data_IF_850911574377
#
_entry.id   IF_850911574377
#
_cell.length_a   1.000
_cell.length_b   1.000
_cell.length_c   1.000
_cell.angle_alpha   90.00
_cell.angle_beta   90.00
_cell.angle_gamma   90.00
#
_symmetry.space_group_name_H-M   'P 1'
#
loop_
_entity.id
_entity.type
_entity.pdbx_description
1 polymer ?
2 non-polymer ?
3 non-polymer ?
4 water ?
#
# COMPACT_ATOMS: atom_id res chain seq x y z
N UNK A 31 -25.51 -0.33 4.60
CA UNK A 31 -25.03 1.03 4.49
C UNK A 31 -23.54 1.08 4.13
N UNK A 32 -23.05 2.28 3.82
CA UNK A 32 -21.66 2.50 3.46
C UNK A 32 -21.06 3.43 4.51
N UNK A 33 -19.89 3.13 5.06
CA UNK A 33 -19.30 4.02 6.07
C UNK A 33 -19.01 5.39 5.49
N UNK A 34 -18.91 6.41 6.33
CA UNK A 34 -18.58 7.75 5.82
C UNK A 34 -17.18 7.78 5.25
N UNK A 35 -16.86 8.79 4.45
CA UNK A 35 -15.53 8.83 3.82
C UNK A 35 -14.44 9.17 4.82
N UNK A 36 -13.24 8.66 4.54
CA UNK A 36 -12.08 9.05 5.30
C UNK A 36 -11.63 10.45 4.90
N UNK A 37 -10.89 11.11 5.81
CA UNK A 37 -10.19 12.33 5.47
C UNK A 37 -8.84 11.99 4.84
N UNK A 38 -8.51 12.65 3.73
CA UNK A 38 -7.29 12.36 2.96
C UNK A 38 -6.52 13.64 2.69
N UNK A 39 -5.97 14.26 3.73
CA UNK A 39 -5.27 15.55 3.55
C UNK A 39 -3.93 15.36 2.87
N UNK A 40 -3.53 16.25 1.97
CA UNK A 40 -2.20 16.13 1.36
C UNK A 40 -1.10 16.50 2.35
N UNK A 41 0.06 15.86 2.19
CA UNK A 41 1.16 16.02 3.12
C UNK A 41 2.49 16.21 2.38
N UNK A 42 2.46 16.94 1.26
CA UNK A 42 3.68 17.21 0.49
C UNK A 42 4.80 17.74 1.38
N UNK A 43 6.01 17.21 1.20
CA UNK A 43 7.15 17.62 2.00
C UNK A 43 7.65 19.00 1.57
N UNK A 44 7.61 20.00 2.44
CA UNK A 44 8.11 21.33 2.05
C UNK A 44 9.61 21.30 1.79
N UNK A 45 10.10 22.09 0.86
CA UNK A 45 11.56 22.13 0.61
C UNK A 45 12.29 22.92 1.68
N UNK A 46 13.40 22.36 2.14
CA UNK A 46 14.21 22.97 3.20
C UNK A 46 15.66 23.05 2.75
N UNK A 47 16.13 24.23 2.36
CA UNK A 47 17.53 24.35 1.92
C UNK A 47 18.54 23.89 2.96
N UNK A 48 18.19 23.97 4.25
CA UNK A 48 19.15 23.65 5.30
C UNK A 48 19.37 22.15 5.47
N UNK A 49 18.46 21.31 4.97
CA UNK A 49 18.57 19.87 5.14
C UNK A 49 19.22 19.17 3.96
N UNK A 50 19.56 19.90 2.89
CA UNK A 50 20.13 19.31 1.67
C UNK A 50 21.44 18.58 1.95
N UNK A 51 21.45 17.24 1.89
CA UNK A 51 22.67 16.51 2.23
C UNK A 51 23.50 16.23 0.99
N UNK A 52 24.81 16.07 1.14
CA UNK A 52 25.63 15.58 0.02
C UNK A 52 25.37 14.10 -0.22
N UNK A 53 25.71 13.59 -1.42
CA UNK A 53 25.39 12.19 -1.73
C UNK A 53 25.89 11.19 -0.69
N UNK A 54 27.09 11.43 -0.13
CA UNK A 54 27.66 10.48 0.81
C UNK A 54 26.84 10.41 2.09
N UNK A 55 26.09 11.47 2.41
CA UNK A 55 25.28 11.48 3.62
C UNK A 55 23.94 10.77 3.46
N UNK A 56 23.56 10.38 2.25
CA UNK A 56 22.33 9.61 2.02
C UNK A 56 22.71 8.14 1.96
N UNK A 57 22.31 7.33 2.93
CA UNK A 57 22.69 5.90 2.89
C UNK A 57 22.04 5.18 1.72
N UNK A 58 22.77 4.22 1.16
CA UNK A 58 22.19 3.38 0.13
C UNK A 58 21.19 2.39 0.72
N UNK A 59 20.19 2.02 -0.06
CA UNK A 59 19.22 1.04 0.39
C UNK A 59 19.91 -0.31 0.58
N UNK A 60 19.54 -1.07 1.61
CA UNK A 60 20.23 -2.35 1.86
C UNK A 60 20.04 -3.33 0.71
N UNK A 61 21.11 -4.04 0.38
CA UNK A 61 21.09 -5.06 -0.66
C UNK A 61 21.59 -6.36 -0.05
N UNK A 62 20.73 -7.38 -0.04
CA UNK A 62 21.06 -8.70 0.49
C UNK A 62 20.98 -9.73 -0.63
N UNK A 63 21.64 -10.87 -0.40
CA UNK A 63 21.55 -11.96 -1.37
C UNK A 63 20.13 -12.50 -1.45
N UNK A 64 19.85 -13.19 -2.56
CA UNK A 64 18.54 -13.83 -2.69
C UNK A 64 18.33 -14.86 -1.58
N UNK A 65 19.39 -15.57 -1.20
CA UNK A 65 19.28 -16.55 -0.13
C UNK A 65 18.83 -15.90 1.18
N UNK A 66 19.52 -14.83 1.59
CA UNK A 66 19.14 -14.11 2.80
C UNK A 66 17.73 -13.52 2.67
N UNK A 67 17.41 -12.96 1.50
CA UNK A 67 16.10 -12.34 1.34
C UNK A 67 14.97 -13.34 1.56
N UNK A 68 15.12 -14.56 1.03
CA UNK A 68 14.05 -15.55 1.17
C UNK A 68 13.89 -15.99 2.62
N UNK A 69 15.01 -16.13 3.34
CA UNK A 69 14.93 -16.45 4.77
C UNK A 69 14.23 -15.34 5.54
N UNK A 70 14.56 -14.07 5.24
CA UNK A 70 13.93 -12.96 5.95
C UNK A 70 12.45 -12.86 5.61
N UNK A 71 12.08 -13.15 4.36
CA UNK A 71 10.68 -13.14 4.00
C UNK A 71 9.91 -14.22 4.75
N UNK A 72 10.52 -15.40 4.91
CA UNK A 72 9.86 -16.47 5.67
C UNK A 72 9.67 -16.10 7.14
N UNK A 73 10.67 -15.44 7.73
CA UNK A 73 10.54 -14.99 9.12
C UNK A 73 9.42 -13.99 9.28
N UNK A 74 9.37 -13.00 8.39
CA UNK A 74 8.31 -12.00 8.44
C UNK A 74 6.95 -12.63 8.19
N UNK A 75 6.87 -13.62 7.31
CA UNK A 75 5.59 -14.27 7.05
C UNK A 75 5.06 -14.95 8.31
N UNK A 76 5.95 -15.62 9.05
CA UNK A 76 5.51 -16.30 10.28
C UNK A 76 5.09 -15.27 11.33
N UNK A 77 5.83 -14.16 11.42
CA UNK A 77 5.46 -13.15 12.41
C UNK A 77 4.11 -12.52 12.08
N UNK A 78 3.83 -12.30 10.79
CA UNK A 78 2.56 -11.73 10.40
C UNK A 78 1.41 -12.70 10.69
N UNK A 79 1.63 -13.99 10.42
CA UNK A 79 0.64 -15.00 10.72
C UNK A 79 0.16 -14.91 12.17
N UNK A 80 1.06 -14.64 13.10
CA UNK A 80 0.74 -14.66 14.52
C UNK A 80 0.52 -13.29 15.13
N UNK A 81 0.68 -12.22 14.36
CA UNK A 81 0.54 -10.88 14.90
C UNK A 81 -0.38 -9.95 14.13
N UNK A 82 -0.92 -10.39 13.00
CA UNK A 82 -1.80 -9.56 12.18
C UNK A 82 -3.13 -10.28 12.05
N UNK A 83 -4.22 -9.60 12.42
CA UNK A 83 -5.54 -10.22 12.40
C UNK A 83 -6.00 -10.42 10.97
N UNK A 84 -6.50 -11.61 10.66
CA UNK A 84 -6.99 -11.90 9.32
C UNK A 84 -5.93 -12.33 8.34
N UNK A 85 -4.71 -12.57 8.77
CA UNK A 85 -3.65 -12.94 7.85
C UNK A 85 -3.91 -14.31 7.24
N UNK A 86 -3.58 -14.44 5.96
CA UNK A 86 -3.75 -15.70 5.26
C UNK A 86 -2.67 -15.83 4.20
N UNK A 87 -2.18 -17.05 4.03
CA UNK A 87 -1.60 -17.46 2.77
C UNK A 87 -2.76 -17.87 1.88
N UNK A 88 -2.56 -17.80 0.59
CA UNK A 88 -3.67 -18.00 -0.35
C UNK A 88 -3.55 -19.34 -1.04
N UNK A 89 -4.60 -19.70 -1.78
CA UNK A 89 -4.55 -20.87 -2.64
C UNK A 89 -3.53 -20.64 -3.75
N UNK A 90 -3.02 -21.72 -4.36
CA UNK A 90 -2.04 -21.54 -5.45
C UNK A 90 -2.56 -20.66 -6.58
N UNK A 91 -3.83 -20.83 -6.99
CA UNK A 91 -4.35 -20.03 -8.09
C UNK A 91 -4.39 -18.55 -7.71
N UNK A 92 -4.76 -18.24 -6.46
CA UNK A 92 -4.79 -16.86 -6.02
C UNK A 92 -3.39 -16.27 -5.91
N UNK A 93 -2.44 -17.05 -5.38
CA UNK A 93 -1.05 -16.58 -5.32
C UNK A 93 -0.50 -16.25 -6.72
N UNK A 94 -0.76 -17.13 -7.68
CA UNK A 94 -0.31 -16.87 -9.05
C UNK A 94 -0.89 -15.57 -9.59
N UNK A 95 -2.16 -15.29 -9.31
CA UNK A 95 -2.77 -14.05 -9.77
C UNK A 95 -2.10 -12.84 -9.16
N UNK A 96 -1.86 -12.86 -7.85
CA UNK A 96 -1.16 -11.76 -7.20
C UNK A 96 0.23 -11.55 -7.83
N UNK A 97 0.99 -12.63 -8.00
CA UNK A 97 2.37 -12.52 -8.44
C UNK A 97 2.45 -12.08 -9.90
N UNK A 98 1.62 -12.66 -10.76
CA UNK A 98 1.67 -12.33 -12.19
C UNK A 98 1.23 -10.89 -12.45
N UNK A 99 0.10 -10.49 -11.87
CA UNK A 99 -0.42 -9.15 -12.14
C UNK A 99 0.45 -8.06 -11.53
N UNK A 100 1.06 -8.33 -10.37
CA UNK A 100 1.96 -7.35 -9.77
C UNK A 100 3.22 -7.17 -10.62
N UNK A 101 3.82 -8.29 -11.05
CA UNK A 101 4.99 -8.20 -11.93
C UNK A 101 4.63 -7.54 -13.25
N UNK A 102 3.46 -7.88 -13.81
CA UNK A 102 2.99 -7.21 -15.03
C UNK A 102 2.94 -5.69 -14.84
N UNK A 103 2.38 -5.23 -13.72
CA UNK A 103 2.17 -3.81 -13.51
C UNK A 103 3.50 -3.08 -13.33
N UNK A 104 4.41 -3.64 -12.53
CA UNK A 104 5.72 -3.02 -12.36
C UNK A 104 6.45 -2.95 -13.69
N UNK A 105 6.35 -3.99 -14.52
CA UNK A 105 6.99 -3.97 -15.84
C UNK A 105 6.39 -2.90 -16.75
N UNK A 106 5.06 -2.75 -16.75
CA UNK A 106 4.43 -1.74 -17.60
C UNK A 106 4.74 -0.33 -17.13
N UNK A 107 4.92 -0.12 -15.82
CA UNK A 107 5.28 1.17 -15.28
C UNK A 107 6.77 1.48 -15.44
N UNK A 108 7.56 0.52 -15.95
CA UNK A 108 9.00 0.68 -16.14
C UNK A 108 9.68 1.08 -14.82
N UNK A 109 9.22 0.50 -13.71
CA UNK A 109 9.89 0.71 -12.42
C UNK A 109 10.92 -0.39 -12.21
N UNK A 110 12.17 -0.05 -11.92
CA UNK A 110 13.21 -1.09 -11.84
C UNK A 110 13.17 -1.84 -10.51
N UNK A 111 13.53 -3.12 -10.59
CA UNK A 111 13.72 -3.96 -9.40
C UNK A 111 15.19 -4.36 -9.41
N UNK A 112 16.01 -3.63 -8.66
CA UNK A 112 17.45 -3.83 -8.66
C UNK A 112 17.98 -4.47 -7.38
N UNK A 113 17.10 -4.79 -6.43
CA UNK A 113 17.48 -5.39 -5.15
C UNK A 113 16.29 -6.18 -4.64
N UNK A 114 16.51 -7.25 -3.89
CA UNK A 114 15.37 -7.92 -3.22
C UNK A 114 14.60 -6.92 -2.38
N UNK A 115 13.27 -6.94 -2.50
CA UNK A 115 12.44 -5.96 -1.82
C UNK A 115 10.99 -6.43 -1.74
N UNK A 116 10.33 -6.04 -0.65
CA UNK A 116 8.91 -6.34 -0.51
C UNK A 116 8.06 -5.38 -1.35
N UNK A 117 6.91 -5.87 -1.81
CA UNK A 117 5.92 -5.10 -2.55
C UNK A 117 4.55 -5.40 -1.93
N UNK A 118 3.75 -4.36 -1.67
CA UNK A 118 2.40 -4.53 -1.14
C UNK A 118 1.43 -4.53 -2.33
N UNK A 119 0.82 -5.67 -2.61
CA UNK A 119 -0.05 -5.83 -3.75
C UNK A 119 -1.50 -5.86 -3.25
N UNK A 120 -2.33 -4.97 -3.79
CA UNK A 120 -3.73 -4.82 -3.38
C UNK A 120 -4.62 -5.19 -4.55
N UNK A 121 -5.48 -6.20 -4.37
CA UNK A 121 -6.43 -6.59 -5.42
C UNK A 121 -7.74 -5.89 -5.14
N UNK A 122 -8.05 -4.87 -5.92
CA UNK A 122 -9.25 -4.07 -5.71
C UNK A 122 -10.51 -4.74 -6.23
N UNK A 123 -10.40 -5.89 -6.91
CA UNK A 123 -11.61 -6.50 -7.46
C UNK A 123 -12.65 -6.67 -6.37
N UNK A 124 -13.91 -6.36 -6.70
CA UNK A 124 -15.00 -6.40 -5.73
C UNK A 124 -15.13 -7.77 -5.06
N UNK A 125 -14.73 -8.84 -5.76
CA UNK A 125 -14.85 -10.20 -5.26
C UNK A 125 -13.65 -10.67 -4.47
N UNK A 126 -12.55 -9.91 -4.47
CA UNK A 126 -11.32 -10.34 -3.79
C UNK A 126 -11.07 -9.50 -2.54
N UNK A 127 -10.75 -8.22 -2.73
CA UNK A 127 -10.62 -7.26 -1.61
C UNK A 127 -9.64 -7.78 -0.57
N UNK A 128 -8.44 -8.16 -1.05
CA UNK A 128 -7.36 -8.63 -0.20
C UNK A 128 -6.04 -8.06 -0.69
N UNK A 129 -5.07 -7.95 0.21
CA UNK A 129 -3.71 -7.61 -0.15
C UNK A 129 -2.81 -8.82 0.04
N UNK A 130 -1.67 -8.82 -0.67
CA UNK A 130 -0.65 -9.86 -0.55
C UNK A 130 0.71 -9.17 -0.53
N UNK A 131 1.52 -9.48 0.47
CA UNK A 131 2.92 -9.07 0.46
C UNK A 131 3.73 -10.02 -0.40
N UNK A 132 4.54 -9.46 -1.31
CA UNK A 132 5.34 -10.23 -2.26
C UNK A 132 6.80 -9.82 -2.14
N UNK A 133 7.69 -10.80 -2.28
CA UNK A 133 9.14 -10.56 -2.32
C UNK A 133 9.52 -10.51 -3.79
N UNK A 134 9.88 -9.33 -4.27
CA UNK A 134 10.37 -9.15 -5.62
C UNK A 134 11.88 -9.38 -5.63
N UNK A 135 12.34 -10.23 -6.54
CA UNK A 135 13.76 -10.55 -6.69
C UNK A 135 14.21 -10.15 -8.08
N UNK A 136 15.41 -9.56 -8.20
CA UNK A 136 15.84 -9.06 -9.51
C UNK A 136 16.13 -10.15 -10.52
N UNK A 137 16.51 -11.34 -10.08
CA UNK A 137 16.97 -12.38 -11.00
C UNK A 137 16.40 -13.76 -10.64
N UNK A 138 15.23 -13.78 -10.01
CA UNK A 138 14.57 -15.03 -9.65
C UNK A 138 13.08 -14.79 -9.55
N UNK A 139 12.28 -15.86 -9.55
CA UNK A 139 10.82 -15.69 -9.47
C UNK A 139 10.39 -15.03 -8.16
N UNK A 140 9.40 -14.15 -8.25
CA UNK A 140 8.90 -13.49 -7.07
C UNK A 140 8.18 -14.51 -6.18
N UNK A 141 8.08 -14.20 -4.88
CA UNK A 141 7.50 -15.12 -3.90
C UNK A 141 6.43 -14.43 -3.05
N UNK A 142 5.39 -15.19 -2.74
CA UNK A 142 4.22 -14.68 -2.01
C UNK A 142 4.38 -14.98 -0.52
N UNK A 143 4.18 -13.94 0.32
CA UNK A 143 4.23 -14.11 1.76
C UNK A 143 2.85 -14.31 2.39
N UNK A 144 1.80 -13.72 1.82
CA UNK A 144 0.48 -13.71 2.41
C UNK A 144 0.02 -12.31 2.72
N UNK A 145 -1.22 -12.21 3.18
CA UNK A 145 -1.81 -10.92 3.45
C UNK A 145 -3.16 -10.99 4.16
N UNK A 146 -3.90 -9.90 4.06
CA UNK A 146 -5.11 -9.71 4.83
C UNK A 146 -6.22 -9.16 3.95
N UNK A 147 -7.47 -9.25 4.40
CA UNK A 147 -8.54 -8.51 3.72
C UNK A 147 -8.27 -7.01 3.77
N UNK A 148 -8.82 -6.28 2.78
CA UNK A 148 -8.80 -4.83 2.74
C UNK A 148 -10.19 -4.35 2.33
N UNK A 149 -10.38 -3.03 2.31
CA UNK A 149 -11.54 -2.42 1.68
C UNK A 149 -11.04 -1.30 0.79
N UNK A 150 -11.36 -1.37 -0.52
CA UNK A 150 -11.05 -0.31 -1.46
C UNK A 150 -12.35 0.43 -1.84
N UNK A 151 -12.26 1.29 -2.85
CA UNK A 151 -13.37 2.18 -3.16
C UNK A 151 -14.56 1.44 -3.75
N UNK A 152 -15.76 1.86 -3.32
CA UNK A 152 -16.98 1.21 -3.76
C UNK A 152 -17.60 1.93 -4.97
N UNK A 153 -18.44 1.19 -5.69
CA UNK A 153 -19.28 1.75 -6.74
C UNK A 153 -20.68 2.02 -6.20
N UNK A 154 -21.48 2.73 -7.00
CA UNK A 154 -22.87 2.95 -6.67
C UNK A 154 -23.15 4.02 -5.65
N UNK A 155 -22.17 4.86 -5.32
CA UNK A 155 -22.33 5.91 -4.31
C UNK A 155 -21.71 7.20 -4.82
N UNK A 156 -22.50 8.26 -4.85
CA UNK A 156 -21.99 9.53 -5.32
C UNK A 156 -20.86 10.02 -4.42
N UNK A 157 -19.78 10.50 -5.04
CA UNK A 157 -18.55 11.05 -4.45
C UNK A 157 -17.62 9.98 -3.92
N UNK A 158 -17.91 8.70 -4.16
CA UNK A 158 -17.00 7.60 -3.87
C UNK A 158 -16.36 7.12 -5.17
N UNK A 159 -15.06 6.94 -5.14
CA UNK A 159 -14.27 6.57 -6.31
C UNK A 159 -13.78 5.13 -6.26
N UNK A 160 -13.61 4.53 -7.43
CA UNK A 160 -12.92 3.25 -7.55
C UNK A 160 -11.43 3.47 -7.35
N UNK A 161 -10.81 2.68 -6.47
CA UNK A 161 -9.36 2.80 -6.26
C UNK A 161 -8.63 2.47 -7.57
N UNK A 162 -7.74 3.35 -8.05
CA UNK A 162 -7.09 3.10 -9.35
C UNK A 162 -6.04 2.02 -9.30
N UNK A 163 -5.96 1.24 -10.38
CA UNK A 163 -4.85 0.31 -10.58
C UNK A 163 -3.59 1.10 -10.92
N UNK A 164 -2.43 0.51 -10.63
CA UNK A 164 -1.18 1.11 -11.00
C UNK A 164 -0.11 0.84 -9.95
N UNK A 165 1.04 1.48 -10.15
CA UNK A 165 2.19 1.33 -9.27
C UNK A 165 2.39 2.66 -8.56
N UNK A 166 2.34 2.64 -7.22
CA UNK A 166 2.41 3.84 -6.41
C UNK A 166 3.56 3.70 -5.42
N UNK A 167 4.46 4.67 -5.41
CA UNK A 167 5.66 4.57 -4.60
C UNK A 167 5.56 5.44 -3.36
N UNK A 168 6.00 4.89 -2.22
CA UNK A 168 6.10 5.63 -0.95
C UNK A 168 7.46 6.32 -0.91
N UNK A 169 7.48 7.62 -1.22
CA UNK A 169 8.74 8.37 -1.33
C UNK A 169 8.77 9.52 -0.33
N UNK A 170 9.95 10.14 -0.21
CA UNK A 170 10.13 11.29 0.66
C UNK A 170 9.52 12.57 0.10
N UNK A 171 8.80 12.50 -1.04
CA UNK A 171 8.09 13.66 -1.54
C UNK A 171 6.88 13.96 -0.66
N UNK A 172 6.47 13.03 0.21
CA UNK A 172 5.34 13.21 1.11
C UNK A 172 5.71 12.67 2.49
N UNK A 173 5.13 13.28 3.52
CA UNK A 173 5.37 12.86 4.90
C UNK A 173 4.35 11.87 5.44
N UNK A 174 3.12 11.89 4.93
CA UNK A 174 2.06 11.18 5.65
C UNK A 174 1.84 11.82 7.00
N UNK A 175 1.17 11.09 7.89
CA UNK A 175 0.90 11.63 9.21
C UNK A 175 0.46 10.50 10.13
N UNK A 176 0.18 10.85 11.39
CA UNK A 176 -0.34 9.91 12.38
C UNK A 176 -1.69 10.39 12.87
N UNK A 177 -2.70 9.50 12.78
CA UNK A 177 -4.05 9.82 13.24
C UNK A 177 -4.09 9.79 14.77
N UNK A 193 -0.19 7.37 17.68
CA UNK A 193 -1.26 7.45 16.69
C UNK A 193 -1.08 6.47 15.55
N UNK A 194 -2.17 6.23 14.81
CA UNK A 194 -2.14 5.27 13.71
C UNK A 194 -1.49 5.92 12.49
N UNK A 195 -0.60 5.19 11.84
CA UNK A 195 0.12 5.72 10.68
C UNK A 195 -0.79 5.86 9.47
N UNK A 196 -0.61 6.95 8.71
CA UNK A 196 -1.26 7.10 7.41
C UNK A 196 -0.18 7.33 6.36
N UNK A 197 -0.22 6.53 5.29
CA UNK A 197 0.68 6.67 4.15
C UNK A 197 -0.02 7.47 3.07
N UNK A 198 0.66 8.52 2.57
CA UNK A 198 0.12 9.41 1.55
C UNK A 198 0.82 9.13 0.22
N UNK A 199 0.05 8.66 -0.77
CA UNK A 199 0.59 8.26 -2.06
C UNK A 199 0.43 9.33 -3.13
N UNK A 200 -0.12 10.51 -2.78
CA UNK A 200 -0.21 11.64 -3.68
C UNK A 200 -1.53 11.68 -4.45
N UNK A 201 -1.70 12.77 -5.19
CA UNK A 201 -2.85 12.91 -6.07
C UNK A 201 -2.77 11.87 -7.16
N UNK A 202 -3.88 11.16 -7.40
CA UNK A 202 -3.93 10.14 -8.46
C UNK A 202 -5.26 10.22 -9.20
N UNK A 203 -5.20 9.95 -10.51
CA UNK A 203 -6.41 9.92 -11.33
C UNK A 203 -7.20 8.65 -11.02
N UNK A 204 -8.51 8.82 -10.80
CA UNK A 204 -9.37 7.71 -10.41
C UNK A 204 -10.72 7.85 -11.08
N UNK A 205 -11.36 6.71 -11.31
CA UNK A 205 -12.68 6.67 -11.94
C UNK A 205 -13.79 6.89 -10.90
N UNK A 206 -14.67 7.83 -11.19
CA UNK A 206 -15.87 8.05 -10.38
C UNK A 206 -16.72 6.79 -10.36
N UNK A 207 -17.03 6.32 -9.14
CA UNK A 207 -17.69 5.02 -8.99
C UNK A 207 -19.16 4.99 -9.28
N UNK A 208 -19.78 6.17 -9.48
CA UNK A 208 -21.22 6.27 -9.65
C UNK A 208 -21.63 6.68 -11.06
N UNK A 209 -20.70 6.70 -12.02
CA UNK A 209 -21.01 7.15 -13.37
C UNK A 209 -20.61 6.12 -14.41
N UNK A 210 -21.56 5.37 -14.95
CA UNK A 210 -21.21 4.37 -15.98
C UNK A 210 -20.54 4.94 -17.21
N UNK A 211 -20.65 6.26 -17.46
CA UNK A 211 -20.00 6.83 -18.64
C UNK A 211 -18.47 6.83 -18.56
N UNK A 212 -17.87 6.51 -17.40
CA UNK A 212 -16.43 6.53 -17.19
C UNK A 212 -15.93 7.96 -17.24
N UNK A 213 -15.85 8.59 -16.07
CA UNK A 213 -15.40 9.97 -15.89
C UNK A 213 -14.43 9.96 -14.74
N UNK A 214 -13.24 10.56 -14.93
CA UNK A 214 -12.22 10.50 -13.90
C UNK A 214 -12.17 11.80 -13.10
N UNK A 215 -11.57 11.72 -11.92
CA UNK A 215 -11.23 12.87 -11.12
C UNK A 215 -9.97 12.56 -10.33
N UNK A 216 -9.50 13.53 -9.57
CA UNK A 216 -8.29 13.40 -8.77
C UNK A 216 -8.66 13.08 -7.32
N UNK A 217 -8.04 12.03 -6.77
CA UNK A 217 -8.19 11.71 -5.36
C UNK A 217 -6.81 11.76 -4.73
N UNK A 218 -6.78 12.04 -3.42
CA UNK A 218 -5.55 11.92 -2.63
C UNK A 218 -5.48 10.48 -2.14
N UNK A 219 -4.69 9.66 -2.82
CA UNK A 219 -4.67 8.22 -2.52
C UNK A 219 -3.88 7.97 -1.23
N UNK A 220 -4.53 7.38 -0.22
CA UNK A 220 -3.89 7.16 1.07
C UNK A 220 -4.25 5.79 1.60
N UNK A 221 -3.41 5.28 2.50
CA UNK A 221 -3.64 4.02 3.20
C UNK A 221 -3.97 4.35 4.64
N UNK A 222 -5.13 3.85 5.12
CA UNK A 222 -5.68 4.15 6.43
C UNK A 222 -5.99 2.86 7.18
N UNK A 223 -5.74 2.83 8.48
CA UNK A 223 -6.24 1.74 9.29
C UNK A 223 -7.76 1.87 9.48
N UNK A 224 -8.37 0.77 9.95
CA UNK A 224 -9.73 0.81 10.45
C UNK A 224 -9.78 1.71 11.69
N UNK A 225 -11.01 2.10 12.09
CA UNK A 225 -11.19 3.04 13.20
C UNK A 225 -12.65 3.00 13.64
N UNK A 226 -13.06 3.79 14.64
CA UNK A 226 -14.44 3.65 15.15
C UNK A 226 -15.52 3.94 14.12
N UNK A 227 -15.23 4.67 13.05
CA UNK A 227 -16.19 4.94 12.00
C UNK A 227 -16.00 4.07 10.77
N UNK A 228 -15.02 3.15 10.79
CA UNK A 228 -14.82 2.18 9.71
C UNK A 228 -14.34 0.89 10.40
N UNK A 229 -15.28 0.04 10.80
CA UNK A 229 -14.97 -1.08 11.66
C UNK A 229 -14.34 -2.23 10.87
N UNK A 230 -13.61 -3.07 11.58
CA UNK A 230 -12.82 -4.11 10.93
C UNK A 230 -13.69 -5.11 10.18
N UNK A 231 -14.94 -5.30 10.61
CA UNK A 231 -15.78 -6.25 9.88
C UNK A 231 -16.12 -5.75 8.49
N UNK A 232 -15.83 -4.48 8.15
CA UNK A 232 -16.06 -4.00 6.80
C UNK A 232 -15.05 -4.56 5.80
N UNK A 233 -13.89 -5.00 6.28
CA UNK A 233 -12.84 -5.43 5.37
C UNK A 233 -13.27 -6.70 4.63
N UNK A 234 -12.86 -6.79 3.36
CA UNK A 234 -13.21 -7.88 2.47
C UNK A 234 -14.33 -7.55 1.50
N UNK A 235 -14.92 -6.37 1.58
CA UNK A 235 -15.92 -5.87 0.65
C UNK A 235 -15.64 -4.40 0.40
N UNK A 236 -15.89 -3.90 -0.81
CA UNK A 236 -15.60 -2.49 -1.10
C UNK A 236 -16.52 -1.58 -0.30
N UNK A 237 -15.91 -0.61 0.39
CA UNK A 237 -16.67 0.30 1.24
C UNK A 237 -16.02 1.66 1.43
N UNK A 238 -14.85 1.92 0.84
CA UNK A 238 -14.18 3.21 1.01
C UNK A 238 -14.60 4.20 -0.09
N UNK A 239 -14.17 5.46 0.10
CA UNK A 239 -14.37 6.52 -0.90
C UNK A 239 -13.27 6.54 -1.94
N UNK A 240 -12.27 5.64 -1.84
CA UNK A 240 -11.19 5.58 -2.81
C UNK A 240 -9.87 5.18 -2.17
N UNK A 241 -9.75 5.43 -0.86
CA UNK A 241 -8.56 5.02 -0.12
C UNK A 241 -8.51 3.51 0.07
N UNK A 242 -7.38 3.04 0.60
CA UNK A 242 -7.17 1.62 0.90
C UNK A 242 -7.25 1.46 2.43
N UNK A 243 -8.26 0.75 2.92
CA UNK A 243 -8.39 0.46 4.34
C UNK A 243 -7.75 -0.89 4.66
N UNK A 244 -6.94 -0.93 5.70
CA UNK A 244 -6.24 -2.14 6.13
C UNK A 244 -6.50 -2.39 7.60
N UNK A 245 -6.30 -3.63 8.06
CA UNK A 245 -6.48 -3.91 9.49
C UNK A 245 -5.53 -3.07 10.33
N UNK A 246 -6.02 -2.65 11.50
CA UNK A 246 -5.21 -1.87 12.42
C UNK A 246 -3.91 -2.60 12.81
N UNK A 247 -3.99 -3.91 13.00
CA UNK A 247 -2.79 -4.68 13.36
C UNK A 247 -1.82 -4.77 12.18
N UNK A 248 -2.33 -4.83 10.93
CA UNK A 248 -1.44 -4.80 9.78
C UNK A 248 -0.75 -3.45 9.66
N UNK A 249 -1.47 -2.39 9.98
CA UNK A 249 -0.90 -1.04 9.99
C UNK A 249 0.26 -0.96 10.99
N UNK A 250 0.02 -1.45 12.21
CA UNK A 250 1.10 -1.39 13.20
C UNK A 250 2.29 -2.27 12.80
N UNK A 251 2.02 -3.43 12.20
CA UNK A 251 3.11 -4.30 11.77
C UNK A 251 3.96 -3.63 10.68
N UNK A 252 3.31 -3.06 9.66
CA UNK A 252 4.02 -2.35 8.61
C UNK A 252 4.84 -1.20 9.19
N UNK A 253 4.27 -0.49 10.18
CA UNK A 253 4.94 0.64 10.81
C UNK A 253 6.20 0.19 11.55
N UNK A 254 6.10 -0.91 12.29
CA UNK A 254 7.19 -1.33 13.16
C UNK A 254 8.34 -1.95 12.36
N UNK A 255 8.02 -2.77 11.36
CA UNK A 255 9.04 -3.44 10.56
C UNK A 255 9.37 -2.72 9.26
N UNK A 256 8.69 -1.61 8.95
CA UNK A 256 9.03 -0.78 7.83
C UNK A 256 8.89 -1.42 6.46
N UNK A 257 7.85 -2.22 6.25
CA UNK A 257 7.78 -3.06 5.06
C UNK A 257 7.78 -2.24 3.78
N UNK A 258 7.13 -1.07 3.77
CA UNK A 258 7.12 -0.22 2.59
C UNK A 258 7.83 1.12 2.82
N UNK A 259 8.69 1.20 3.84
CA UNK A 259 9.29 2.46 4.27
C UNK A 259 10.77 2.59 3.88
N UNK A 260 11.24 1.83 2.88
CA UNK A 260 12.67 1.90 2.53
C UNK A 260 13.14 3.33 2.24
N UNK A 261 12.39 4.07 1.41
CA UNK A 261 12.81 5.42 1.07
C UNK A 261 12.50 6.39 2.19
N UNK A 262 11.46 6.11 2.97
CA UNK A 262 11.16 6.88 4.17
C UNK A 262 12.26 6.75 5.22
N UNK A 263 12.74 5.54 5.44
CA UNK A 263 13.84 5.33 6.37
C UNK A 263 15.12 6.01 5.86
N UNK A 264 15.36 5.91 4.56
CA UNK A 264 16.52 6.57 3.97
C UNK A 264 16.50 8.07 4.26
N UNK A 265 15.34 8.71 4.05
CA UNK A 265 15.24 10.14 4.33
C UNK A 265 15.38 10.43 5.82
N UNK A 266 14.82 9.57 6.68
CA UNK A 266 14.97 9.73 8.12
C UNK A 266 16.41 9.71 8.58
N UNK A 267 17.34 9.24 7.75
CA UNK A 267 18.75 9.27 8.13
C UNK A 267 19.27 10.68 8.31
N UNK A 268 18.80 11.63 7.50
CA UNK A 268 19.27 13.01 7.53
C UNK A 268 18.19 14.06 7.74
N UNK A 269 16.91 13.69 7.73
CA UNK A 269 15.82 14.67 7.79
C UNK A 269 15.00 14.47 9.05
N UNK A 270 14.99 15.43 9.99
CA UNK A 270 14.32 15.20 11.28
C UNK A 270 12.81 15.04 11.17
N UNK A 271 12.21 15.53 10.09
CA UNK A 271 10.76 15.40 9.94
C UNK A 271 10.36 13.95 9.72
N UNK A 272 11.15 13.20 8.94
CA UNK A 272 10.88 11.78 8.74
C UNK A 272 11.25 10.97 9.97
N UNK A 273 12.37 11.29 10.60
CA UNK A 273 12.74 10.64 11.86
C UNK A 273 11.62 10.80 12.89
N UNK A 274 10.98 11.96 12.93
CA UNK A 274 9.99 12.23 13.98
C UNK A 274 8.69 11.45 13.78
N UNK A 275 8.36 11.09 12.55
CA UNK A 275 7.13 10.37 12.29
C UNK A 275 7.28 8.86 12.41
N UNK A 276 8.50 8.35 12.33
CA UNK A 276 8.67 6.89 12.42
C UNK A 276 8.75 6.44 13.87
N UNK A 277 8.31 5.22 14.17
CA UNK A 277 8.34 4.75 15.57
C UNK A 277 9.77 4.66 16.11
N UNK A 278 9.95 5.14 17.34
CA UNK A 278 11.31 5.12 17.90
C UNK A 278 11.82 3.69 18.13
N UNK A 279 10.92 2.74 18.40
CA UNK A 279 11.31 1.37 18.70
C UNK A 279 11.20 0.47 17.47
N UNK A 280 11.23 1.03 16.27
CA UNK A 280 11.07 0.24 15.06
C UNK A 280 12.27 -0.69 14.84
N UNK A 281 12.05 -1.72 14.04
CA UNK A 281 13.07 -2.72 13.69
C UNK A 281 12.99 -2.95 12.20
N UNK A 282 13.51 -2.04 11.38
CA UNK A 282 13.28 -2.10 9.93
C UNK A 282 13.96 -3.32 9.32
N UNK A 283 13.23 -3.97 8.42
CA UNK A 283 13.77 -5.15 7.75
C UNK A 283 14.66 -4.75 6.57
N UNK A 284 15.73 -5.54 6.36
CA UNK A 284 16.65 -5.24 5.28
C UNK A 284 16.04 -5.43 3.91
N UNK A 285 14.90 -6.14 3.81
CA UNK A 285 14.21 -6.29 2.52
C UNK A 285 13.05 -5.30 2.40
N UNK A 286 13.08 -4.23 3.16
CA UNK A 286 12.05 -3.20 3.06
C UNK A 286 11.95 -2.71 1.62
N UNK A 287 10.72 -2.50 1.16
CA UNK A 287 10.46 -1.96 -0.16
C UNK A 287 9.81 -0.58 -0.13
N UNK A 288 9.22 -0.19 -1.25
CA UNK A 288 8.57 1.10 -1.33
C UNK A 288 7.41 1.15 -2.30
N UNK A 289 7.05 0.03 -2.94
CA UNK A 289 5.99 0.03 -3.95
C UNK A 289 4.69 -0.52 -3.37
N UNK A 290 3.59 0.18 -3.67
CA UNK A 290 2.23 -0.28 -3.43
C UNK A 290 1.60 -0.46 -4.80
N UNK A 291 1.22 -1.68 -5.15
CA UNK A 291 0.75 -2.04 -6.49
C UNK A 291 -0.71 -2.48 -6.39
N UNK A 292 -1.59 -1.72 -7.03
CA UNK A 292 -3.01 -2.04 -7.06
C UNK A 292 -3.31 -2.75 -8.38
N UNK A 293 -3.85 -3.97 -8.27
CA UNK A 293 -4.21 -4.82 -9.40
C UNK A 293 -5.72 -5.04 -9.39
N UNK A 294 -6.23 -5.64 -10.47
CA UNK A 294 -7.63 -6.07 -10.59
C UNK A 294 -7.64 -7.39 -11.35
N UNK A 295 -7.98 -8.47 -10.66
CA UNK A 295 -7.86 -9.82 -11.21
C UNK A 295 -9.09 -10.29 -11.99
N UNK A 296 -10.30 -9.95 -11.54
CA UNK A 296 -11.54 -10.41 -12.16
C UNK A 296 -11.87 -9.46 -13.27
N UNK A 297 -13.10 -9.52 -13.79
CA UNK A 297 -13.52 -8.50 -14.76
C UNK A 297 -13.34 -7.12 -14.14
N UNK A 298 -12.78 -6.20 -14.90
CA UNK A 298 -12.44 -4.89 -14.36
C UNK A 298 -13.68 -4.22 -13.76
N UNK A 299 -13.48 -3.57 -12.62
CA UNK A 299 -14.58 -2.90 -11.93
C UNK A 299 -15.26 -1.88 -12.85
N UNK A 300 -16.58 -1.93 -12.91
CA UNK A 300 -17.36 -0.97 -13.67
C UNK A 300 -18.16 -0.08 -12.72
N UNK A 301 -18.23 1.23 -12.98
CA UNK A 301 -19.09 2.10 -12.15
C UNK A 301 -20.55 1.68 -12.27
N UNK A 302 -21.34 2.05 -11.25
CA UNK A 302 -22.77 1.76 -11.17
C UNK A 302 -23.49 2.98 -10.61
N UNK A 303 -24.70 3.24 -11.11
CA UNK A 303 -25.40 4.47 -10.74
C UNK A 303 -25.80 4.42 -9.25
N UNK A 304 -25.87 5.61 -8.64
CA UNK A 304 -26.44 5.80 -7.31
C UNK A 304 -27.91 6.19 -7.47
N UNK A 305 -28.85 5.31 -7.19
CA UNK A 305 -30.27 5.64 -7.48
C UNK A 305 -30.79 6.84 -6.71
N UNK A 306 -30.10 7.31 -5.69
CA UNK A 306 -30.57 8.44 -4.88
C UNK A 306 -29.83 9.73 -5.18
N UNK A 307 -28.77 9.70 -5.99
CA UNK A 307 -28.12 10.91 -6.42
C UNK A 307 -29.03 11.72 -7.33
N UNK A 308 -28.96 13.04 -7.22
CA UNK A 308 -29.82 13.92 -8.01
C UNK A 308 -29.32 14.03 -9.45
X LIG B 1 -18.39 0.96 10.18
X LIG C 1 -12.02 0.02 -5.73
#
# INVERSE_FOLDING_TARGET
>A
MKYLLPTAAAGLLLLAAQPAMAMDIGINSASVPPPASNPPTDTPPQPDLAPPPIDIPDLPVVSDEVAREEASRLAVLMKHNVKGFSTYTPERRKAFLTLAKDAVTQADMPVSRPQLVMVVDRNEKIQHLDYVLALPDAPWESLGGTPVSTGTTGRKYYYITPTGVFQNTADRLGYRAEGTKNKYGIRGIGAKGSRVWDMGWQTAMKGWLPRHETGQIRLEIHATDPQFLEWRLGHPASEGCIRIPATMNKFMDHYGLIDALYEQAASYDPRFQALLPKDRQPTQIAGDLVVVIDSGPLTEPKIDPIADKRPLPAAKLAAALEHHHHHH
>B hetero
1 CL CL
>C hetero
1 NA NA
#
